data_IF_681771700327
#
_entry.id   IF_681771700327
#
_cell.length_a   1.000
_cell.length_b   1.000
_cell.length_c   1.000
_cell.angle_alpha   90.00
_cell.angle_beta   90.00
_cell.angle_gamma   90.00
#
_symmetry.space_group_name_H-M   'P 1'
#
loop_
_entity.id
_entity.type
_entity.pdbx_description
1 polymer ?
#
# COMPACT_ATOMS: atom_id res chain seq x y z
N UNK A 1 -11.70 -12.73 -4.37
CA UNK A 1 -11.09 -12.38 -3.11
C UNK A 1 -10.12 -11.95 -3.65
N UNK A 2 -8.74 -11.22 -3.96
CA UNK A 2 -7.55 -10.95 -4.39
C UNK A 2 -6.52 -10.27 -3.09
N UNK A 3 -5.03 -10.92 -3.46
CA UNK A 3 -4.40 -10.40 -2.41
C UNK A 3 -3.65 -9.52 -2.58
N UNK A 4 -3.20 -8.31 -1.76
CA UNK A 4 -2.42 -6.83 -1.85
C UNK A 4 -2.38 -6.48 -1.22
N UNK A 5 -1.25 -5.66 -1.39
CA UNK A 5 -0.23 -5.32 -0.60
C UNK A 5 -0.84 -4.29 0.07
N UNK A 6 -0.82 -3.90 1.27
CA UNK A 6 -1.44 -2.80 1.97
C UNK A 6 -0.33 -1.91 3.46
N UNK A 7 -0.16 -0.35 3.36
CA UNK A 7 0.10 0.02 4.39
C UNK A 7 -0.20 -0.05 5.55
N UNK A 8 -0.22 -1.15 5.94
CA UNK A 8 -0.37 -1.73 7.60
C UNK A 8 -0.95 -0.57 8.71
N UNK A 9 0.71 -0.09 8.68
CA UNK A 9 0.84 0.94 9.42
C UNK A 9 1.85 1.73 9.34
N UNK A 10 2.21 3.06 9.92
CA UNK A 10 2.87 4.06 9.55
C UNK A 10 2.42 5.20 9.03
N UNK A 11 2.26 6.27 9.88
CA UNK A 11 1.61 7.45 9.40
C UNK A 11 2.67 8.28 8.34
N UNK A 12 2.01 9.16 7.64
CA UNK A 12 3.06 10.10 6.57
C UNK A 12 3.19 10.78 7.48
N UNK A 13 4.76 12.03 7.72
CA UNK A 13 5.06 12.51 8.34
C UNK A 13 5.60 13.33 7.69
N UNK A 14 5.66 14.64 6.90
CA UNK A 14 6.48 15.32 6.19
C UNK A 14 7.73 15.73 6.86
N UNK A 15 8.84 15.21 5.89
CA UNK A 15 10.24 15.00 6.15
C UNK A 15 10.63 14.34 7.52
N UNK A 16 10.02 13.23 7.71
CA UNK A 16 10.38 12.01 8.94
C UNK A 16 10.54 11.09 8.08
N UNK A 17 11.58 10.48 8.07
CA UNK A 17 11.51 9.33 7.79
C UNK A 17 10.93 7.90 8.65
N UNK A 18 9.89 7.94 9.18
CA UNK A 18 8.92 6.64 9.91
C UNK A 18 8.93 5.96 9.63
N UNK A 19 8.95 4.33 10.46
CA UNK A 19 9.08 3.34 9.97
C UNK A 19 7.26 2.85 9.11
N UNK A 20 7.55 1.97 8.49
CA UNK A 20 6.30 1.77 7.82
C UNK A 20 6.00 0.23 7.86
N UNK A 21 5.15 -0.33 8.50
CA UNK A 21 4.54 -1.64 8.52
C UNK A 21 3.92 -1.79 6.97
N UNK A 22 4.67 -3.06 6.18
CA UNK A 22 3.48 -3.29 4.65
C UNK A 22 2.92 -4.53 5.27
N UNK A 23 2.40 -5.20 5.19
CA UNK A 23 1.57 -6.77 4.54
C UNK A 23 1.08 -6.50 3.49
N UNK A 24 0.37 -7.99 3.46
CA UNK A 24 -0.47 -8.68 2.40
C UNK A 24 -1.95 -8.59 3.44
N UNK A 25 -3.12 -8.27 2.39
CA UNK A 25 -4.42 -8.20 3.42
C UNK A 25 -5.16 -8.80 1.71
N UNK A 26 -6.12 -9.63 1.93
CA UNK A 26 -6.94 -10.26 1.10
C UNK A 26 -8.74 -8.81 1.44
N UNK A 27 -8.49 -8.79 -0.20
CA UNK A 27 -9.79 -7.17 0.17
C UNK A 27 -10.74 -8.14 -1.24
N UNK A 28 -12.18 -7.70 -1.16
CA UNK A 28 -12.97 -8.20 -1.86
C UNK A 28 -13.34 -7.33 -3.45
N UNK A 29 -12.32 -7.57 -4.34
CA UNK A 29 -11.93 -7.27 -5.38
C UNK A 29 -11.70 -8.33 -6.31
N UNK A 30 -11.99 -8.29 -7.69
CA UNK A 30 -11.38 -8.82 -8.78
C UNK A 30 -10.59 -8.44 -10.00
N UNK A 31 -10.15 -9.41 -10.46
CA UNK A 31 -9.69 -8.60 -11.99
C UNK A 31 -10.27 -9.01 -12.71
N UNK A 32 -10.38 -8.16 -13.83
CA UNK A 32 -12.00 -8.19 -15.22
C UNK A 32 -10.97 -7.60 -16.34
N UNK A 33 -11.35 -8.36 -17.18
CA UNK A 33 -11.23 -7.47 -18.86
C UNK A 33 -11.31 -6.58 -19.09
N UNK A 34 -11.66 -5.20 -18.49
CA UNK A 34 -12.00 -4.43 -19.13
C UNK A 34 -10.63 -3.00 -19.40
N UNK A 35 -10.96 -2.24 -19.81
CA UNK A 35 -9.70 -1.11 -20.11
C UNK A 35 -9.25 -0.72 -18.52
N UNK A 36 -7.92 -0.15 -18.47
CA UNK A 36 -7.17 -0.11 -17.22
C UNK A 36 -8.40 1.41 -16.67
N UNK A 37 -8.41 1.90 -15.50
CA UNK A 37 -8.94 2.90 -15.22
C UNK A 37 -7.99 3.17 -13.44
N UNK A 38 -7.79 4.16 -13.55
CA UNK A 38 -7.25 4.91 -12.08
C UNK A 38 -5.60 4.67 -12.32
N UNK A 39 -4.71 4.79 -13.46
CA UNK A 39 -3.66 4.42 -13.88
C UNK A 39 -3.11 5.36 -15.32
N UNK A 40 -3.71 6.12 -15.15
CA UNK A 40 -3.34 6.57 -16.67
C UNK A 40 -2.08 7.40 -16.91
N UNK A 41 -1.68 8.07 -15.80
CA UNK A 41 -0.43 8.72 -15.98
C UNK A 41 0.80 7.37 -15.83
N UNK A 42 0.70 6.39 -14.87
CA UNK A 42 1.16 5.05 -15.40
C UNK A 42 1.26 4.81 -17.10
N UNK A 43 -0.06 4.65 -17.34
CA UNK A 43 0.02 4.20 -19.20
C UNK A 43 0.74 4.94 -19.54
N UNK A 44 0.99 6.51 -19.68
CA UNK A 44 1.27 7.40 -20.57
C UNK A 44 3.02 7.27 -20.50
N UNK A 45 3.55 7.02 -19.21
CA UNK A 45 4.65 6.88 -18.98
C UNK A 45 5.62 5.86 -19.59
N UNK A 46 4.73 4.37 -19.10
CA UNK A 46 5.03 3.01 -19.78
C UNK A 46 4.81 2.75 -21.09
N UNK A 47 3.93 3.36 -21.77
CA UNK A 47 3.90 3.42 -23.37
C UNK A 47 5.15 4.42 -24.02
N UNK A 48 5.38 5.26 -23.13
CA UNK A 48 6.51 6.29 -23.55
C UNK A 48 7.85 5.12 -23.67
N UNK A 49 8.30 4.70 -22.37
CA UNK A 49 9.77 4.26 -21.81
C UNK A 49 9.85 2.77 -23.00
N UNK A 50 8.52 2.40 -22.95
CA UNK A 50 8.36 1.21 -23.82
C UNK A 50 8.46 1.17 -24.99
N UNK A 51 7.88 1.91 -25.85
CA UNK A 51 8.17 2.37 -27.53
C UNK A 51 7.31 1.35 -27.62
N UNK A 52 5.99 0.64 -27.23
CA UNK A 52 4.78 -0.39 -27.49
C UNK A 52 3.67 0.56 -27.35
N UNK A 53 2.85 0.62 -27.93
CA UNK A 53 1.59 1.25 -27.81
C UNK A 53 0.53 -0.06 -28.09
N UNK A 54 0.75 -0.97 -26.56
CA UNK A 54 -0.57 -2.15 -26.41
C UNK A 54 -1.81 -2.25 -25.63
N UNK A 55 -2.95 -2.19 -25.69
CA UNK A 55 -3.87 -2.00 -24.60
C UNK A 55 -4.10 -2.90 -23.67
N UNK A 56 -3.36 -3.66 -22.89
CA UNK A 56 -3.72 -4.59 -22.17
C UNK A 56 -4.98 -4.32 -21.76
N UNK A 57 -6.41 -5.08 -22.09
CA UNK A 57 -7.60 -5.62 -21.36
C UNK A 57 -7.17 -6.13 -20.10
N UNK A 58 -6.84 -4.89 -18.66
CA UNK A 58 -7.11 -5.72 -17.61
C UNK A 58 -7.11 -4.54 -16.58
N UNK A 59 -8.65 -4.74 -15.82
CA UNK A 59 -8.98 -3.89 -14.44
C UNK A 59 -9.28 -4.40 -13.31
N UNK A 60 -9.22 -3.73 -12.14
CA UNK A 60 -9.77 -4.44 -10.54
C UNK A 60 -10.94 -3.78 -10.41
N UNK A 61 -12.08 -4.84 -10.28
CA UNK A 61 -13.56 -4.19 -9.53
C UNK A 61 -13.26 -4.39 -8.31
N UNK A 62 -14.05 -3.40 -7.56
CA UNK A 62 -14.25 -3.84 -5.82
C UNK A 62 -13.50 -3.04 -5.41
N UNK A 63 -13.42 -2.44 -3.90
CA UNK A 63 -13.24 -1.64 -3.19
C UNK A 63 -11.51 -1.95 -2.58
N UNK A 64 -11.04 -1.28 -2.81
CA UNK A 64 -9.69 -1.22 -2.68
C UNK A 64 -8.83 -0.03 -2.58
N UNK A 65 -8.02 0.38 -1.39
CA UNK A 65 -7.17 1.88 -0.93
C UNK A 65 -6.48 1.83 -2.41
N UNK A 66 -6.35 3.16 -2.75
CA UNK A 66 -5.97 3.81 -4.27
C UNK A 66 -4.79 2.99 -4.39
N UNK A 67 -3.39 3.05 -3.57
CA UNK A 67 -2.49 2.39 -3.75
C UNK A 67 -1.93 1.46 -3.87
N UNK A 68 -3.11 0.15 -3.02
CA UNK A 68 -2.95 -1.03 -3.15
C UNK A 68 -3.78 -1.42 -4.50
N UNK A 69 -4.51 -0.95 -5.27
CA UNK A 69 -4.59 -1.04 -6.27
C UNK A 69 -4.13 -0.69 -7.72
N UNK A 70 -3.44 0.63 -7.15
CA UNK A 70 -2.17 1.17 -8.33
C UNK A 70 -0.91 0.12 -8.50
N UNK A 71 -0.58 -0.17 -7.36
CA UNK A 71 0.42 -1.31 -7.05
C UNK A 71 0.25 -2.89 -7.82
N UNK A 72 -0.95 -3.38 -7.29
CA UNK A 72 -1.27 -4.60 -8.11
C UNK A 72 -1.52 -4.28 -9.67
N UNK A 73 -2.57 -3.12 -10.09
CA UNK A 73 -2.66 -3.16 -11.95
C UNK A 73 -1.67 -2.58 -12.92
N UNK A 74 -0.59 -1.90 -11.73
CA UNK A 74 0.71 -1.70 -12.57
C UNK A 74 1.66 -3.12 -13.09
N UNK A 75 1.55 -4.06 -12.15
CA UNK A 75 2.34 -4.91 -12.40
C UNK A 75 1.32 -5.74 -13.05
N UNK A 76 0.24 -5.93 -13.37
CA UNK A 76 -0.60 -7.06 -14.30
C UNK A 76 -0.68 -6.44 -15.39
N UNK A 77 -0.68 -5.03 -15.72
CA UNK A 77 -0.42 -4.35 -16.76
C UNK A 77 0.16 -4.63 -17.55
N UNK A 78 1.95 -4.74 -17.08
CA UNK A 78 3.07 -5.03 -17.32
C UNK A 78 3.35 -6.79 -18.37
N UNK A 79 3.26 -7.39 -16.71
CA UNK A 79 2.76 -9.04 -17.39
C UNK A 79 2.14 -9.23 -19.08
N UNK A 80 0.85 -8.79 -18.78
CA UNK A 80 -0.40 -8.70 -19.58
C UNK A 80 0.18 -7.99 -21.23
N UNK A 81 1.46 -6.85 -20.91
CA UNK A 81 2.09 -6.33 -22.29
C UNK A 81 2.99 -7.38 -22.90
N UNK A 82 3.53 -7.94 -21.81
CA UNK A 82 4.67 -9.44 -21.76
C UNK A 82 3.93 -10.86 -22.92
N UNK A 83 2.62 -11.20 -22.24
CA UNK A 83 2.27 -12.30 -22.58
C UNK A 83 1.16 -11.96 -24.23
N UNK A 84 0.40 -10.56 -23.87
CA UNK A 84 -0.74 -10.72 -24.79
C UNK A 84 -0.12 -10.14 -25.97
N UNK A 85 1.08 -9.10 -25.75
CA UNK A 85 1.52 -8.00 -27.17
C UNK A 85 2.71 -8.32 -27.51
N UNK A 86 3.87 -9.17 -26.63
CA UNK A 86 5.19 -10.06 -27.15
C UNK A 86 6.06 -8.65 -26.67
N UNK A 87 5.89 -7.99 -25.62
CA UNK A 87 7.03 -7.05 -24.80
C UNK A 87 8.09 -7.82 -24.48
N UNK A 88 9.51 -7.92 -25.04
CA UNK A 88 10.39 -8.45 -25.03
C UNK A 88 11.42 -8.12 -23.77
N UNK A 89 11.10 -8.26 -22.67
CA UNK A 89 11.54 -8.00 -21.15
C UNK A 89 10.63 -9.19 -20.35
N UNK A 90 12.20 -9.20 -19.31
CA UNK A 90 12.11 -10.12 -18.52
C UNK A 90 12.00 -10.06 -17.05
N UNK A 91 11.69 -11.01 -16.44
CA UNK A 91 11.16 -10.61 -15.18
C UNK A 91 11.79 -9.40 -14.21
N UNK A 92 13.05 -9.76 -14.23
CA UNK A 92 13.65 -8.81 -13.54
C UNK A 92 13.70 -7.60 -13.64
N UNK A 93 13.51 -7.37 -15.47
CA UNK A 93 13.26 -5.95 -16.08
C UNK A 93 11.78 -5.23 -15.47
N UNK A 94 11.19 -6.38 -15.33
CA UNK A 94 9.60 -5.80 -15.28
C UNK A 94 9.56 -5.00 -13.82
N UNK A 95 10.28 -5.82 -12.43
CA UNK A 95 10.45 -4.69 -11.35
C UNK A 95 11.46 -3.69 -11.41
N UNK A 96 12.59 -3.74 -12.08
CA UNK A 96 13.42 -2.44 -12.37
C UNK A 96 12.59 -0.96 -12.79
N UNK A 97 12.04 -1.59 -14.52
CA UNK A 97 10.68 -0.77 -14.91
C UNK A 97 9.78 0.15 -13.74
N UNK A 98 8.98 -1.55 -13.37
CA UNK A 98 7.81 -1.09 -12.22
C UNK A 98 8.55 0.49 -10.69
N UNK A 99 9.79 -0.31 -10.61
CA UNK A 99 10.24 0.77 -9.80
C UNK A 99 10.54 2.22 -10.23
N UNK A 100 11.10 1.96 -10.92
CA UNK A 100 11.53 3.50 -11.71
C UNK A 100 10.31 4.44 -11.90
N UNK A 101 9.40 3.92 -12.99
CA UNK A 101 7.94 4.34 -12.98
C UNK A 101 7.40 4.95 -11.79
N UNK A 102 7.04 3.96 -10.64
CA UNK A 102 6.86 4.21 -9.37
C UNK A 102 7.59 5.56 -8.95
N UNK A 103 8.53 5.64 -8.81
CA UNK A 103 9.83 6.79 -8.39
C UNK A 103 9.17 8.11 -8.97
N UNK A 104 8.98 8.00 -10.58
CA UNK A 104 8.84 8.99 -11.26
C UNK A 104 7.35 9.92 -10.97
N UNK A 105 6.73 9.22 -10.68
CA UNK A 105 5.28 9.40 -10.22
C UNK A 105 4.53 9.63 -9.21
N UNK A 106 5.42 9.29 -7.97
CA UNK A 106 4.96 9.32 -6.31
C UNK A 106 5.97 9.93 -5.22
N UNK A 107 7.37 9.64 -6.09
CA UNK A 107 8.65 9.54 -5.30
C UNK A 107 7.90 9.16 -3.02
N UNK A 108 7.69 8.53 -3.51
CA UNK A 108 6.98 8.15 -2.28
C UNK A 108 7.39 6.57 -1.44
N UNK A 109 7.63 6.37 -0.21
CA UNK A 109 8.28 5.58 0.54
C UNK A 109 7.53 4.68 0.75
N UNK A 110 6.04 4.95 1.15
CA UNK A 110 4.96 4.02 0.97
C UNK A 110 4.91 2.96 -0.30
N UNK A 111 4.95 3.74 -1.78
CA UNK A 111 4.73 2.97 -2.84
C UNK A 111 5.98 2.04 -3.27
N UNK A 112 7.00 2.61 -2.50
CA UNK A 112 8.02 1.85 -2.80
C UNK A 112 8.05 0.67 -1.65
N UNK A 113 7.71 0.90 -0.97
CA UNK A 113 7.54 -0.03 0.33
C UNK A 113 6.85 -1.37 -0.19
N UNK A 114 5.54 -0.84 -0.67
CA UNK A 114 4.40 -1.96 -1.33
C UNK A 114 5.31 -2.33 -2.24
N UNK A 115 5.59 -1.97 -2.90
CA UNK A 115 6.38 -2.79 -4.46
C UNK A 115 6.97 -3.64 -3.80
N UNK A 116 8.00 -3.58 -2.59
CA UNK A 116 9.03 -4.48 -2.20
C UNK A 116 8.23 -5.54 -1.17
N UNK A 117 7.12 -5.32 -0.80
CA UNK A 117 5.73 -6.20 -0.37
C UNK A 117 6.19 -7.11 -1.70
N UNK A 118 5.43 -6.50 -2.81
CA UNK A 118 4.78 -7.37 -3.69
C UNK A 118 5.86 -8.59 -4.31
N UNK A 119 7.22 -7.56 -4.32
CA UNK A 119 8.39 -8.67 -5.01
C UNK A 119 8.85 -9.62 -4.41
N UNK A 120 8.40 -9.06 -2.95
CA UNK A 120 9.37 -10.20 -1.79
C UNK A 120 8.04 -11.35 -1.25
N UNK A 121 7.59 -11.24 -1.48
CA UNK A 121 5.84 -11.78 -0.50
C UNK A 121 5.72 -11.99 0.64
N UNK A 122 6.70 -11.19 1.28
CA UNK A 122 6.46 -11.29 2.57
C UNK A 122 6.14 -9.60 3.36
N UNK A 123 5.49 -10.01 4.46
CA UNK A 123 5.32 -8.23 5.23
C UNK A 123 6.61 -7.69 5.68
N UNK A 124 7.12 -6.64 5.81
CA UNK A 124 8.08 -5.82 6.16
C UNK A 124 7.57 -4.51 6.69
N UNK A 125 8.56 -4.76 7.50
CA UNK A 125 8.62 -3.12 8.73
C UNK A 125 9.90 -2.50 7.50
N UNK A 126 9.59 -1.10 7.09
CA UNK A 126 10.38 -0.23 6.10
C UNK A 126 10.90 0.90 6.55
N UNK A 127 11.60 1.58 5.92
CA UNK A 127 12.24 2.72 6.22
C UNK A 127 13.08 3.41 5.23
N UNK A 128 12.46 4.45 4.46
CA UNK A 128 13.37 4.54 3.34
C UNK A 128 14.89 4.56 3.70
N UNK A 129 15.49 4.64 2.59
CA UNK A 129 17.26 4.39 2.72
C UNK A 129 17.23 3.51 3.34
N UNK A 130 17.08 2.34 3.91
CA UNK A 130 17.17 0.74 4.60
C UNK A 130 16.82 0.01 3.72
N UNK A 131 17.46 -1.48 4.45
CA UNK A 131 17.06 -2.44 3.40
C UNK A 131 15.80 -3.06 4.58
N UNK A 132 15.02 -3.44 3.92
CA UNK A 132 13.58 -4.24 4.48
C UNK A 132 13.31 -5.34 5.54
N UNK A 133 13.17 -5.32 6.67
CA UNK A 133 13.02 -6.14 7.51
C UNK A 133 11.64 -7.31 7.54
N UNK A 134 12.01 -8.33 7.28
CA UNK A 134 10.91 -9.04 7.18
C UNK A 134 10.14 -9.44 8.72
N UNK A 135 8.93 -9.44 8.71
CA UNK A 135 8.48 -9.84 9.39
C UNK A 135 7.10 -10.49 9.67
N UNK A 136 6.36 -11.59 10.67
CA UNK A 136 5.39 -11.90 10.77
C UNK A 136 4.14 -11.48 11.29
N UNK A 137 3.27 -11.17 10.49
CA UNK A 137 2.47 -10.62 10.63
C UNK A 137 0.90 -11.17 9.89
N UNK A 138 -0.01 -11.57 10.64
CA UNK A 138 -1.41 -11.88 10.68
C UNK A 138 -2.06 -11.24 9.43
N UNK A 139 -2.63 -12.54 8.79
CA UNK A 139 -3.28 -12.29 7.46
C UNK A 139 -4.47 -11.50 7.75
N UNK A 140 -4.62 -10.53 6.96
CA UNK A 140 -6.29 -9.48 7.33
C UNK A 140 -6.68 -10.18 6.33
N UNK A 141 -8.48 -9.77 6.09
CA UNK A 141 -9.42 -9.44 5.16
C UNK A 141 -9.09 -7.98 5.32
N UNK A 142 -9.73 -7.14 4.43
CA UNK A 142 -10.07 -5.55 4.61
C UNK A 142 -10.84 -4.87 3.97
N UNK A 143 -11.35 -4.22 4.05
CA UNK A 143 -12.13 -3.47 3.33
C UNK A 143 -12.60 -1.96 3.55
N UNK A 144 -12.02 -1.22 2.38
CA UNK A 144 -12.16 0.44 2.35
C UNK A 144 -13.72 0.72 3.31
N UNK A 145 -13.84 1.73 4.18
CA UNK A 145 -14.88 2.16 4.77
C UNK A 145 -15.63 3.64 4.06
N UNK A 146 -14.49 4.42 4.06
CA UNK A 146 -14.47 5.89 3.76
C UNK A 146 -12.46 6.07 3.65
N UNK A 147 -12.56 7.35 2.43
CA UNK A 147 -11.45 8.34 2.55
C UNK A 147 -11.40 9.55 2.85
N UNK A 148 -10.32 9.96 3.60
CA UNK A 148 -10.16 11.44 4.23
C UNK A 148 -9.29 12.21 3.39
N UNK A 149 -9.10 13.70 3.30
CA UNK A 149 -8.27 14.24 2.37
C UNK A 149 -7.25 14.64 3.17
N UNK A 150 -5.63 14.02 3.19
CA UNK A 150 -5.13 14.46 4.37
C UNK A 150 -3.91 15.83 3.82
N UNK A 151 -4.35 16.92 5.00
CA UNK A 151 -3.57 18.11 4.34
C UNK A 151 -2.22 17.94 5.18
N UNK A 152 -1.83 19.27 5.53
CA UNK A 152 -0.38 19.29 6.08
C UNK A 152 -0.64 18.65 8.13
N UNK A 153 -0.02 17.95 8.56
CA UNK A 153 -0.45 18.01 9.90
C UNK A 153 -0.56 19.04 10.88
N UNK A 154 -1.48 19.34 11.60
CA UNK A 154 -1.94 19.60 12.79
C UNK A 154 -1.51 20.26 13.93
N UNK A 155 -0.41 19.16 14.18
CA UNK A 155 0.31 19.18 15.56
C UNK A 155 1.50 18.31 15.14
N UNK A 156 2.65 18.80 15.23
CA UNK A 156 3.54 17.84 14.80
C UNK A 156 4.71 18.29 15.84
N UNK A 157 5.25 17.05 16.73
CA UNK A 157 5.92 17.19 18.00
C UNK A 157 6.60 16.10 17.91
N UNK A 158 8.03 15.96 18.36
CA UNK A 158 8.89 15.12 18.61
C UNK A 158 8.59 13.73 19.26
N UNK A 159 7.19 14.05 20.44
CA UNK A 159 6.47 13.05 20.83
C UNK A 159 6.11 12.34 20.61
N UNK A 160 4.94 12.91 19.46
CA UNK A 160 4.04 12.50 18.48
C UNK A 160 5.14 11.79 17.48
N UNK A 161 5.56 12.09 16.53
CA UNK A 161 6.91 11.16 15.95
C UNK A 161 7.42 9.98 16.54
N UNK A 162 7.73 10.23 17.46
CA UNK A 162 8.25 9.41 18.57
C UNK A 162 7.37 8.14 18.54
N UNK A 163 6.58 8.24 18.94
CA UNK A 163 5.33 7.38 19.09
C UNK A 163 4.55 6.65 18.06
N UNK A 164 4.43 7.31 17.05
CA UNK A 164 4.13 7.19 15.82
C UNK A 164 5.12 5.48 15.24
N UNK A 165 6.61 6.16 15.38
CA UNK A 165 7.48 4.86 15.02
C UNK A 165 7.16 3.76 16.12
N UNK A 166 7.14 4.29 17.30
CA UNK A 166 7.14 3.46 18.20
C UNK A 166 5.91 1.96 18.09
N UNK A 167 4.78 2.46 17.67
CA UNK A 167 2.97 2.19 17.80
C UNK A 167 3.33 1.03 16.11
N UNK A 168 4.21 1.53 15.51
CA UNK A 168 4.53 0.79 14.10
C UNK A 168 5.20 -0.51 14.53
N UNK A 169 6.48 -0.08 15.29
CA UNK A 169 7.43 -1.39 15.62
C UNK A 169 6.62 -2.30 16.14
N UNK A 170 5.75 -1.57 17.66
CA UNK A 170 5.40 -2.50 18.23
C UNK A 170 3.97 -3.58 18.01
N UNK A 171 3.11 -2.97 16.74
CA UNK A 171 2.23 -3.55 15.93
C UNK A 171 3.08 -4.74 15.24
N UNK A 172 4.10 -4.28 14.61
CA UNK A 172 4.87 -5.41 13.78
C UNK A 172 5.57 -6.41 14.92
N UNK A 173 6.11 -6.35 16.22
CA UNK A 173 6.55 -7.34 16.89
C UNK A 173 5.58 -7.86 17.43
N UNK A 174 4.16 -7.42 17.61
CA UNK A 174 3.07 -8.34 18.54
C UNK A 174 2.05 -8.54 17.77
N UNK A 175 1.84 -8.00 16.97
CA UNK A 175 0.53 -8.39 15.99
C UNK A 175 -0.73 -8.21 16.61
N UNK A 176 -0.93 -7.15 18.09
CA UNK A 176 -1.96 -6.90 18.52
C UNK A 176 -2.53 -5.88 18.12
N UNK A 177 -4.08 -6.19 17.58
CA UNK A 177 -5.02 -4.89 17.22
C UNK A 177 -5.58 -4.18 17.99
N UNK A 178 -5.27 -4.43 19.44
CA UNK A 178 -5.63 -3.10 20.50
C UNK A 178 -4.48 -1.81 19.87
N UNK A 179 -3.35 -2.03 19.17
CA UNK A 179 -2.54 -1.29 19.09
C UNK A 179 -3.21 -0.01 17.83
N UNK A 180 -4.13 -0.71 17.01
CA UNK A 180 -4.82 0.41 16.25
C UNK A 180 -5.49 1.52 16.74
N UNK A 181 -6.13 0.81 17.82
CA UNK A 181 -6.75 2.29 18.72
C UNK A 181 -5.69 3.23 19.01
N UNK A 182 -4.50 3.16 19.48
CA UNK A 182 -3.82 3.47 19.31
C UNK A 182 -2.86 4.80 18.45
N UNK A 183 -2.68 4.06 17.20
CA UNK A 183 -2.39 4.67 16.19
C UNK A 183 -3.68 5.27 15.35
N UNK A 184 -4.75 5.44 15.89
CA UNK A 184 -6.17 5.72 15.32
C UNK A 184 -6.02 7.11 16.35
N UNK A 185 -5.55 6.83 17.58
CA UNK A 185 -5.65 8.28 18.50
C UNK A 185 -4.58 9.35 17.75
N UNK A 186 -3.17 8.20 16.66
CA UNK A 186 -2.44 9.41 16.27
C UNK A 186 -2.50 10.32 15.09
N UNK A 187 -3.35 9.03 14.35
CA UNK A 187 -4.18 10.07 13.47
C UNK A 187 -5.11 11.54 14.00
N UNK A 188 -5.80 11.17 14.46
CA UNK A 188 -6.83 12.32 14.75
C UNK A 188 -5.73 13.21 15.71
N UNK A 189 -5.01 13.63 16.77
CA UNK A 189 -3.93 13.77 17.04
C UNK A 189 -3.06 15.01 15.84
N UNK A 190 -2.61 14.25 14.66
CA UNK A 190 -1.81 14.69 13.95
C UNK A 190 -2.59 15.30 12.65
N UNK A 191 -3.87 14.80 12.44
CA UNK A 191 -4.29 15.11 11.08
C UNK A 191 -5.88 15.81 11.56
N UNK A 192 -6.35 15.64 12.48
CA UNK A 192 -7.46 15.67 13.12
C UNK A 192 -8.55 14.87 12.49
N UNK A 193 -8.33 13.70 12.10
CA UNK A 193 -10.08 12.84 11.84
C UNK A 193 -10.45 11.88 12.99
N UNK A 194 -11.20 11.72 12.81
CA UNK A 194 -11.95 10.99 13.76
C UNK A 194 -11.24 9.84 14.09
N UNK A 195 -11.19 9.80 15.38
CA UNK A 195 -10.29 8.53 16.17
C UNK A 195 -11.86 7.47 16.08
N UNK A 196 -11.64 6.13 15.61
CA UNK A 196 -12.70 4.84 15.85
C UNK A 196 -12.36 3.83 17.05
N UNK A 197 -13.26 4.03 18.21
CA UNK A 197 -12.90 3.22 19.08
C UNK A 197 -12.54 2.03 18.94
N UNK A 198 -12.94 1.30 17.85
CA UNK A 198 -12.65 -0.08 17.57
C UNK A 198 -11.03 -0.69 16.84
N UNK A 199 -10.91 -2.04 17.60
CA UNK A 199 -9.50 -2.29 17.20
C UNK A 199 -9.54 -2.77 15.75
N UNK A 200 -10.30 -3.26 14.97
CA UNK A 200 -11.26 -3.65 13.82
C UNK A 200 -11.06 -2.82 12.73
N UNK A 201 -11.12 -1.32 13.15
CA UNK A 201 -11.15 -0.07 12.48
C UNK A 201 -9.70 0.64 12.36
N UNK A 202 -9.44 0.84 11.13
CA UNK A 202 -7.95 1.22 10.94
C UNK A 202 -7.85 2.44 9.98
N UNK A 203 -6.90 3.63 10.40
CA UNK A 203 -6.50 4.58 9.37
C UNK A 203 -5.64 4.22 8.88
N UNK A 204 -5.17 4.33 7.58
CA UNK A 204 -3.77 3.88 6.78
C UNK A 204 -3.31 4.72 6.00
N UNK A 205 -2.01 5.04 5.69
CA UNK A 205 -1.98 6.00 4.37
C UNK A 205 -2.44 5.75 2.80
N UNK A 206 -2.77 6.14 1.92
CA UNK A 206 -3.21 5.90 0.75
C UNK A 206 -3.24 6.98 -0.27
N UNK A 207 -1.91 7.65 -0.16
CA UNK A 207 -1.06 8.86 -0.68
C UNK A 207 -1.86 9.72 -0.51
N UNK A 208 -2.36 10.88 -0.76
CA UNK A 208 -3.01 12.09 -0.82
C UNK A 208 -4.40 12.22 0.48
N UNK A 209 -4.51 10.88 0.64
CA UNK A 209 -6.15 11.05 1.47
C UNK A 209 -5.35 9.45 2.86
N UNK A 210 -6.40 9.87 3.76
CA UNK A 210 -6.09 8.94 4.32
C UNK A 210 -7.11 7.71 4.39
N UNK A 211 -7.09 6.00 4.90
CA UNK A 211 -8.28 5.59 4.01
C UNK A 211 -8.47 4.72 5.26
N UNK A 212 -9.70 4.57 6.11
CA UNK A 212 -10.16 4.08 7.11
C UNK A 212 -10.70 2.94 6.46
N UNK A 213 -10.38 1.87 7.09
CA UNK A 213 -10.32 0.19 6.79
C UNK A 213 -10.75 -0.53 7.97
N UNK A 214 -12.03 -1.36 7.37
CA UNK A 214 -12.20 -2.63 8.41
C UNK A 214 -11.41 -3.51 8.04
N UNK A 215 -10.65 -3.97 9.23
CA UNK A 215 -9.45 -5.07 9.23
C UNK A 215 -9.94 -6.36 10.00
N UNK A 216 -10.70 -7.49 9.58
CA UNK A 216 -11.00 -8.85 9.85
C UNK A 216 -9.50 -9.94 10.04
N UNK A 217 -9.19 -10.44 10.85
CA UNK A 217 -8.15 -11.59 11.01
C UNK A 217 -8.70 -12.74 9.89
N UNK A 218 -8.28 -13.66 9.30
CA UNK A 218 -7.94 -14.55 9.13
C UNK A 218 -7.36 -15.11 9.65
N UNK A 219 -8.53 -16.13 10.56
CA UNK A 219 -7.83 -17.40 11.03
C UNK A 219 -7.40 -18.63 10.29
N UNK A 220 -6.65 -18.90 10.17
CA UNK A 220 -6.00 -20.01 9.46
C UNK A 220 -6.81 -21.10 9.85
N UNK A 221 -7.63 -21.43 9.28
CA UNK A 221 -8.67 -22.59 8.94
C UNK A 221 -7.37 -23.45 8.38
N UNK A 222 -7.07 -24.65 9.26
CA UNK A 222 -6.77 -25.50 9.17
C UNK A 222 -6.06 -25.94 7.71
N UNK A 223 -5.16 -25.66 7.32
CA UNK A 223 -4.50 -26.52 5.63
C UNK A 223 -5.11 -28.14 5.78
#
# INVERSE_FOLDING_TARGET
MIKVPLVLSGLYLPNVNNPILLAWAYAEAELIYEEPSGVSEFLSMFWEASGFECKPLVNLRGPLPKLSRYIVLSLEIVKRAREECGLPIKEKEIWEMLELLDGALMDSPYVEGLRKVQRYQSPILYRKGEDPVPVDVRVYKVRPLMWYPVGDPLILDNSLVHLAGIVTIKLAETGRKELNIVENGLWTSIYGVVSPPYSWLKWVWDGKEAALLEIQELTSSSA
#
